data_IF_790748171746
#
_entry.id   IF_790748171746
#
_cell.length_a   1.000
_cell.length_b   1.000
_cell.length_c   1.000
_cell.angle_alpha   90.00
_cell.angle_beta   90.00
_cell.angle_gamma   90.00
#
_symmetry.space_group_name_H-M   'P 1'
#
loop_
_entity.id
_entity.type
_entity.pdbx_description
1 polymer ?
#
# COMPACT_ATOMS: atom_id res chain seq x y z
N UNK A 1 5.92 7.76 7.28
CA UNK A 1 4.79 6.69 7.36
C UNK A 1 4.42 5.45 6.47
N UNK A 2 3.80 6.49 4.98
CA UNK A 2 3.54 5.75 3.89
C UNK A 2 4.86 4.25 3.25
N UNK A 3 6.18 5.38 3.20
CA UNK A 3 7.80 4.36 2.55
C UNK A 3 7.58 2.96 3.63
N UNK A 4 7.41 3.50 5.36
CA UNK A 4 7.58 2.44 6.29
C UNK A 4 6.64 1.31 5.93
N UNK A 5 5.30 2.32 5.67
CA UNK A 5 4.04 1.35 5.67
C UNK A 5 4.31 0.42 4.22
N UNK A 6 4.92 1.16 3.40
CA UNK A 6 4.78 0.84 1.64
C UNK A 6 6.00 -1.11 1.97
N UNK A 7 6.80 -0.78 2.32
CA UNK A 7 7.92 -1.50 3.06
C UNK A 7 8.03 -2.53 3.68
N UNK A 8 6.98 -1.89 4.77
CA UNK A 8 6.02 -3.11 5.60
C UNK A 8 5.50 -4.34 5.25
N UNK A 9 4.26 -3.41 3.93
CA UNK A 9 3.67 -4.14 3.31
C UNK A 9 4.73 -5.37 2.20
N UNK A 10 5.72 -4.75 1.73
CA UNK A 10 6.73 -5.20 0.67
C UNK A 10 6.91 -6.99 1.75
N UNK A 11 7.49 -6.25 2.52
CA UNK A 11 8.18 -7.18 3.61
C UNK A 11 7.13 -8.13 4.30
N UNK A 12 5.59 -7.51 4.44
CA UNK A 12 4.61 -8.66 4.79
C UNK A 12 4.24 -9.65 3.58
N UNK A 13 4.30 -8.90 2.38
CA UNK A 13 4.20 -9.77 1.25
C UNK A 13 5.35 -10.70 0.94
N UNK A 14 6.45 -10.12 1.43
CA UNK A 14 7.47 -11.53 0.59
C UNK A 14 8.00 -12.53 2.09
N UNK A 15 7.50 -12.22 2.90
CA UNK A 15 7.54 -12.69 4.09
C UNK A 15 6.08 -13.98 4.04
N UNK A 16 5.10 -13.89 3.71
CA UNK A 16 3.82 -14.84 3.10
C UNK A 16 4.69 -15.50 1.88
N UNK A 17 4.76 -14.63 0.84
CA UNK A 17 5.79 -15.69 -0.22
C UNK A 17 6.75 -16.48 0.65
N UNK A 18 7.41 -16.26 1.25
CA UNK A 18 8.84 -17.28 1.82
C UNK A 18 8.15 -18.59 2.27
N UNK A 19 6.88 -17.78 3.42
CA UNK A 19 6.38 -18.90 4.34
C UNK A 19 5.53 -20.12 3.33
N UNK A 20 4.50 -19.38 2.31
CA UNK A 20 3.77 -20.19 1.32
C UNK A 20 5.04 -20.99 0.55
N UNK A 21 6.29 -20.40 0.00
CA UNK A 21 6.93 -21.40 -1.00
C UNK A 21 7.99 -22.54 -0.12
N UNK A 22 8.26 -21.81 1.45
CA UNK A 22 9.01 -23.15 2.27
C UNK A 22 7.80 -23.65 3.10
N UNK A 23 6.23 -23.79 2.92
CA UNK A 23 5.47 -24.81 3.18
C UNK A 23 5.43 -25.97 2.00
N UNK A 24 5.03 -25.07 0.68
CA UNK A 24 4.68 -25.81 -0.38
C UNK A 24 6.12 -26.49 -0.85
N UNK A 25 7.57 -26.58 -0.89
CA UNK A 25 9.00 -26.62 -0.87
C UNK A 25 9.21 -27.95 0.05
N UNK A 26 8.54 -27.63 1.37
CA UNK A 26 8.61 -28.99 2.56
C UNK A 26 7.37 -29.91 2.55
N UNK A 27 5.99 -29.72 1.67
CA UNK A 27 5.14 -30.59 1.27
C UNK A 27 5.74 -31.34 0.11
N UNK A 28 6.24 -31.01 -1.25
CA UNK A 28 7.10 -31.89 -1.80
C UNK A 28 8.18 -32.86 -1.49
N UNK A 29 9.18 -31.83 -0.88
CA UNK A 29 9.89 -32.82 -0.32
C UNK A 29 9.58 -34.05 0.24
N UNK A 30 8.70 -33.99 1.33
CA UNK A 30 8.18 -35.15 2.02
C UNK A 30 7.24 -36.35 1.25
N UNK A 31 6.61 -35.60 -0.19
CA UNK A 31 5.61 -36.34 -0.49
C UNK A 31 6.51 -37.00 -1.57
N UNK A 32 7.70 -36.88 -1.68
CA UNK A 32 8.60 -37.56 -2.69
C UNK A 32 10.34 -38.73 -2.44
N UNK A 33 10.21 -38.17 -0.77
CA UNK A 33 10.77 -39.32 0.50
C UNK A 33 10.50 -40.61 0.16
N UNK A 34 11.09 -41.11 0.89
CA UNK A 34 11.12 -42.92 0.79
C UNK A 34 10.16 -43.04 1.87
N UNK A 35 9.72 -44.17 1.67
CA UNK A 35 8.43 -44.92 2.91
C UNK A 35 8.87 -45.91 3.71
N UNK A 36 8.80 -44.67 4.79
CA UNK A 36 9.37 -45.45 6.10
C UNK A 36 8.21 -46.00 6.90
N UNK A 37 8.41 -47.49 7.57
CA UNK A 37 7.17 -47.88 8.28
C UNK A 37 7.19 -47.23 9.67
N UNK A 38 5.50 -46.44 10.42
CA UNK A 38 5.40 -46.00 11.33
C UNK A 38 4.12 -46.66 12.29
N UNK A 39 4.49 -46.89 13.69
CA UNK A 39 3.41 -47.42 14.57
C UNK A 39 2.55 -46.05 14.67
N UNK A 40 1.37 -46.41 14.59
CA UNK A 40 0.22 -45.41 15.02
C UNK A 40 -0.72 -45.75 16.42
N UNK A 41 -0.34 -44.66 17.48
CA UNK A 41 -0.51 -44.74 18.89
C UNK A 41 -2.11 -44.64 19.28
N UNK A 42 -2.67 -43.11 18.41
CA UNK A 42 -3.58 -42.80 18.49
C UNK A 42 -4.16 -42.28 17.94
N UNK A 43 -4.99 -42.50 17.37
CA UNK A 43 -6.16 -41.93 15.96
C UNK A 43 -7.25 -40.75 16.63
N UNK A 44 -6.80 -39.34 16.32
CA UNK A 44 -8.14 -38.36 16.84
C UNK A 44 -8.49 -37.38 15.34
N UNK A 45 -9.70 -37.29 15.18
CA UNK A 45 -10.09 -36.38 14.46
C UNK A 45 -11.39 -36.74 13.29
N UNK A 46 -12.00 -35.83 12.86
CA UNK A 46 -13.06 -36.17 12.08
C UNK A 46 -12.68 -35.81 10.49
N UNK A 47 -11.94 -34.79 10.10
CA UNK A 47 -12.09 -35.09 8.92
C UNK A 47 -10.78 -35.43 8.01
N UNK A 48 -9.60 -35.56 8.14
CA UNK A 48 -8.12 -35.73 7.46
C UNK A 48 -7.58 -37.06 8.38
N UNK A 49 -8.10 -37.74 8.91
CA UNK A 49 -7.24 -39.04 10.00
C UNK A 49 -6.37 -38.83 10.35
N UNK A 50 -6.31 -37.57 11.30
CA UNK A 50 -4.90 -37.74 12.59
C UNK A 50 -4.76 -38.18 13.12
N UNK A 51 -3.44 -39.08 13.00
CA UNK A 51 -3.09 -40.12 14.24
C UNK A 51 -1.94 -39.76 14.68
N UNK A 52 -1.44 -39.52 16.28
CA UNK A 52 0.02 -39.82 16.71
C UNK A 52 0.74 -41.23 16.58
N UNK A 53 1.79 -40.86 16.22
CA UNK A 53 2.47 -42.02 16.52
C UNK A 53 4.09 -41.89 16.26
N UNK A 54 5.09 -43.09 15.92
CA UNK A 54 6.63 -42.65 15.37
C UNK A 54 6.66 -43.34 14.50
N UNK A 55 7.69 -42.87 13.92
CA UNK A 55 8.71 -43.26 12.80
C UNK A 55 10.09 -43.47 12.74
N UNK A 56 10.32 -44.51 11.93
CA UNK A 56 12.00 -44.38 11.42
C UNK A 56 12.94 -43.53 10.48
N UNK A 57 13.70 -42.79 10.67
CA UNK A 57 13.92 -42.12 9.13
C UNK A 57 15.25 -42.99 8.74
N UNK A 58 15.63 -42.84 7.68
CA UNK A 58 16.76 -43.97 6.78
C UNK A 58 18.12 -44.10 7.82
N UNK A 59 18.18 -42.97 8.36
CA UNK A 59 19.14 -42.91 9.17
C UNK A 59 19.12 -43.54 10.73
N UNK A 60 18.26 -44.07 11.15
CA UNK A 60 17.83 -45.03 12.09
C UNK A 60 17.26 -43.55 13.28
N UNK A 61 17.35 -42.69 13.13
CA UNK A 61 16.44 -41.46 13.88
C UNK A 61 15.24 -42.12 14.20
N UNK A 62 14.20 -41.72 15.25
CA UNK A 62 13.20 -42.27 15.57
C UNK A 62 12.66 -40.86 15.70
N UNK A 63 11.23 -40.72 14.90
CA UNK A 63 11.11 -39.74 15.35
C UNK A 63 9.46 -39.48 15.97
N UNK A 64 8.37 -38.36 16.44
CA UNK A 64 6.98 -38.53 16.85
C UNK A 64 6.49 -37.59 16.65
N UNK A 65 5.34 -37.89 16.70
CA UNK A 65 4.18 -36.38 16.18
C UNK A 65 2.72 -37.19 15.24
N UNK A 66 2.32 -35.87 14.69
CA UNK A 66 1.19 -36.33 13.81
C UNK A 66 1.23 -37.39 12.51
N UNK A 67 0.76 -38.35 12.21
CA UNK A 67 0.71 -38.68 10.76
C UNK A 67 -0.75 -38.66 10.75
N UNK A 68 -0.36 -37.88 9.21
CA UNK A 68 -1.69 -37.93 8.55
C UNK A 68 -2.11 -38.61 7.30
N UNK A 69 -3.67 -39.10 7.40
CA UNK A 69 -4.09 -40.18 6.19
C UNK A 69 -4.31 -41.15 6.68
N UNK A 70 -4.03 -41.87 7.79
CA UNK A 70 -4.47 -43.29 8.20
C UNK A 70 -5.80 -43.47 8.61
N UNK A 71 -6.51 -44.25 8.20
CA UNK A 71 -7.69 -44.13 8.96
C UNK A 71 -8.09 -44.83 10.53
N UNK A 72 -8.67 -44.01 11.12
CA UNK A 72 -9.22 -45.04 12.12
C UNK A 72 -9.21 -46.38 12.61
N UNK A 73 -9.42 -47.04 11.53
CA UNK A 73 -9.10 -48.36 11.98
C UNK A 73 -8.09 -49.20 11.91
N UNK A 74 -6.70 -48.40 11.82
CA UNK A 74 -5.53 -48.26 11.69
C UNK A 74 -4.34 -48.36 12.77
N UNK A 75 -5.39 -48.09 13.72
CA UNK A 75 -4.81 -47.59 14.92
C UNK A 75 -4.55 -49.44 15.83
N UNK A 76 -3.20 -48.61 16.04
CA UNK A 76 -2.26 -49.97 17.24
C UNK A 76 -1.77 -50.82 15.62
N UNK A 77 -1.58 -50.23 14.29
CA UNK A 77 -0.86 -50.83 13.42
C UNK A 77 0.15 -50.20 12.70
N UNK A 78 0.94 -50.81 12.13
CA UNK A 78 2.30 -50.31 11.79
C UNK A 78 2.22 -49.91 9.84
N UNK A 79 2.15 -48.98 9.73
CA UNK A 79 1.89 -48.40 8.49
C UNK A 79 3.08 -47.59 7.56
N UNK A 80 3.10 -47.47 6.17
CA UNK A 80 4.07 -46.83 5.52
C UNK A 80 3.77 -45.54 5.38
N UNK A 81 4.40 -44.93 5.59
CA UNK A 81 4.73 -43.52 5.68
C UNK A 81 5.45 -42.70 4.85
N UNK A 82 5.63 -41.57 4.24
CA UNK A 82 6.31 -40.77 3.80
C UNK A 82 7.14 -39.48 4.71
N UNK A 83 8.02 -39.96 5.60
CA UNK A 83 8.56 -38.65 6.46
C UNK A 83 9.20 -37.53 5.85
N UNK A 84 8.96 -36.51 6.58
CA UNK A 84 9.78 -35.25 6.22
C UNK A 84 9.26 -33.69 7.21
N UNK A 85 9.55 -32.70 6.74
CA UNK A 85 10.44 -31.54 7.91
C UNK A 85 8.82 -31.07 8.17
N UNK A 86 7.87 -31.79 7.42
CA UNK A 86 6.08 -31.51 7.91
C UNK A 86 5.57 -32.37 8.78
N UNK A 87 6.38 -33.36 9.34
CA UNK A 87 5.57 -34.55 9.76
C UNK A 87 5.49 -36.06 8.72
N UNK A 88 4.86 -36.73 9.38
CA UNK A 88 4.86 -37.99 7.90
C UNK A 88 3.65 -38.25 7.73
N UNK A 89 3.26 -38.24 6.68
CA UNK A 89 2.03 -39.07 5.82
C UNK A 89 1.86 -40.09 5.64
N UNK A 90 0.84 -40.73 5.34
CA UNK A 90 0.29 -42.06 5.11
C UNK A 90 -0.61 -41.59 4.27
N UNK A 91 -0.72 -42.84 3.05
CA UNK A 91 -1.54 -42.86 1.66
C UNK A 91 -0.50 -41.44 0.71
N UNK A 92 -0.72 -42.28 -0.57
CA UNK A 92 -0.02 -41.59 -1.67
C UNK A 92 -0.67 -40.07 -1.64
N UNK A 93 -0.42 -39.43 -3.17
CA UNK A 93 -0.80 -38.25 -3.61
C UNK A 93 -2.22 -37.96 -3.42
N UNK A 94 -3.03 -39.50 -3.83
CA UNK A 94 -4.58 -39.26 -3.92
C UNK A 94 -5.30 -39.18 -2.47
N UNK A 95 -4.53 -39.03 -1.44
CA UNK A 95 -4.78 -38.66 0.15
C UNK A 95 -4.41 -37.64 0.62
N UNK A 96 -3.14 -37.28 0.02
CA UNK A 96 -2.61 -35.93 0.58
C UNK A 96 -3.33 -34.51 -0.40
N UNK A 97 -3.77 -34.63 -1.28
CA UNK A 97 -4.11 -33.61 -2.32
C UNK A 97 -4.52 -32.34 -2.13
N UNK A 98 -5.78 -32.79 -0.86
CA UNK A 98 -6.28 -31.29 -0.41
C UNK A 98 -5.62 -30.39 0.33
N UNK A 99 -4.52 -30.80 1.26
CA UNK A 99 -3.29 -30.30 1.56
C UNK A 99 -2.54 -29.11 0.89
N UNK A 100 -2.38 -30.23 -0.20
CA UNK A 100 -1.22 -29.48 -1.50
C UNK A 100 -1.98 -28.53 -1.85
N UNK A 101 -3.56 -28.22 -2.14
CA UNK A 101 -4.35 -27.81 -3.11
C UNK A 101 -3.93 -25.97 -2.11
N UNK A 102 -4.07 -26.08 -0.74
CA UNK A 102 -4.08 -24.84 0.38
C UNK A 102 -2.87 -24.33 -0.27
N UNK A 103 -1.87 -25.44 -0.49
CA UNK A 103 -0.65 -24.30 -0.71
C UNK A 103 -0.39 -24.15 -1.62
N UNK A 104 -0.62 -24.65 -3.17
CA UNK A 104 -0.77 -23.97 -4.52
C UNK A 104 -1.99 -22.90 -4.56
N UNK A 105 -3.09 -22.52 -3.40
CA UNK A 105 -3.85 -21.84 -3.70
C UNK A 105 -3.52 -20.85 -2.82
N UNK A 106 -2.65 -20.48 -2.19
CA UNK A 106 -1.76 -19.22 -1.48
C UNK A 106 -0.60 -19.20 -2.16
N UNK A 107 0.01 -19.53 -3.23
CA UNK A 107 0.87 -19.50 -4.00
C UNK A 107 0.65 -18.67 -5.62
N UNK A 108 -0.66 -19.20 -5.76
CA UNK A 108 -1.63 -18.47 -6.72
C UNK A 108 -2.21 -17.06 -6.10
N UNK A 109 -2.86 -16.71 -5.07
CA UNK A 109 -3.21 -15.72 -4.47
C UNK A 109 -1.73 -14.78 -4.19
N UNK A 110 -0.65 -15.22 -3.90
CA UNK A 110 0.87 -14.63 -3.74
C UNK A 110 1.06 -13.92 -5.44
N UNK A 111 1.08 -14.68 -6.55
CA UNK A 111 1.51 -14.24 -7.74
C UNK A 111 0.45 -13.19 -8.42
N UNK A 112 -0.77 -14.01 -8.01
CA UNK A 112 -1.93 -13.03 -8.43
C UNK A 112 -2.08 -11.35 -7.80
N UNK A 113 -1.76 -11.16 -6.56
CA UNK A 113 -1.03 -10.16 -6.02
C UNK A 113 0.21 -9.40 -6.35
N UNK A 114 1.35 -10.00 -6.20
CA UNK A 114 2.37 -10.06 -7.12
C UNK A 114 2.17 -8.56 -8.72
N UNK A 115 1.41 -9.82 -9.61
CA UNK A 115 1.05 -9.48 -10.97
C UNK A 115 0.07 -7.98 -10.46
N UNK A 116 -0.89 -7.82 -9.96
CA UNK A 116 -1.73 -6.76 -9.67
C UNK A 116 -1.12 -5.47 -9.00
N UNK A 117 0.02 -5.85 -7.81
CA UNK A 117 1.07 -5.19 -7.83
C UNK A 117 1.91 -3.92 -9.20
N UNK A 118 2.26 -4.95 -9.75
CA UNK A 118 3.24 -4.62 -10.89
C UNK A 118 2.34 -3.47 -11.80
N UNK A 119 0.82 -4.52 -11.84
CA UNK A 119 -0.23 -3.59 -13.30
C UNK A 119 -0.23 -2.81 -12.65
N UNK A 120 -0.25 -2.10 -11.30
CA UNK A 120 -0.55 -0.69 -11.07
C UNK A 120 0.55 0.23 -11.17
N UNK A 121 1.59 -0.49 -10.51
CA UNK A 121 2.74 -0.24 -11.07
C UNK A 121 3.17 0.90 -12.48
N UNK A 122 2.99 -0.07 -13.65
CA UNK A 122 3.39 -0.12 -15.03
C UNK A 122 2.20 0.82 -15.57
N UNK A 123 1.38 0.60 -15.04
CA UNK A 123 -0.08 1.63 -15.53
C UNK A 123 -0.29 2.93 -14.60
N UNK A 124 0.39 2.95 -13.55
CA UNK A 124 0.81 4.33 -13.26
C UNK A 124 2.00 4.95 -13.39
N UNK A 125 3.16 4.65 -14.23
CA UNK A 125 3.96 5.26 -15.05
C UNK A 125 3.72 5.42 -16.34
N UNK A 126 2.86 4.33 -16.81
CA UNK A 126 2.17 5.00 -18.36
C UNK A 126 1.31 5.85 -18.27
N UNK A 127 0.59 6.06 -17.37
CA UNK A 127 -0.34 7.36 -16.69
C UNK A 127 0.83 8.74 -17.09
N UNK A 128 1.56 8.83 -16.06
CA UNK A 128 2.73 9.75 -15.77
C UNK A 128 3.16 9.95 -17.06
N UNK A 129 3.63 9.16 -18.10
CA UNK A 129 4.23 9.42 -19.04
C UNK A 129 2.92 10.23 -20.27
N UNK A 130 1.78 9.49 -20.42
CA UNK A 130 1.01 9.77 -21.49
C UNK A 130 1.10 11.11 -20.70
N UNK A 131 0.56 11.70 -19.58
CA UNK A 131 0.54 12.77 -19.21
C UNK A 131 1.40 13.96 -19.53
N UNK A 132 2.43 13.53 -19.47
CA UNK A 132 3.62 14.03 -19.73
C UNK A 132 3.52 14.44 -20.88
N UNK A 133 3.44 13.96 -22.31
CA UNK A 133 3.84 13.70 -24.00
C UNK A 133 2.52 14.41 -24.30
N UNK A 134 0.99 14.21 -23.47
CA UNK A 134 -0.12 15.22 -23.77
C UNK A 134 -0.31 16.36 -23.59
N UNK A 135 0.51 16.64 -22.64
CA UNK A 135 0.65 18.01 -22.10
C UNK A 135 1.53 19.07 -23.55
N UNK A 136 0.65 20.01 -23.97
CA UNK A 136 0.97 20.61 -24.91
C UNK A 136 1.78 21.75 -25.20
N UNK A 137 2.92 21.96 -25.68
CA UNK A 137 4.16 22.81 -25.60
C UNK A 137 3.79 24.28 -25.15
N UNK A 138 4.17 24.95 -24.45
CA UNK A 138 3.69 25.90 -23.56
C UNK A 138 2.99 26.28 -22.51
N UNK A 139 2.27 24.92 -21.55
CA UNK A 139 1.65 24.60 -20.35
C UNK A 139 2.78 24.59 -18.95
N UNK A 140 2.61 25.16 -18.29
CA UNK A 140 3.31 25.33 -16.99
C UNK A 140 3.05 23.51 -16.52
N UNK A 141 3.85 22.77 -16.42
CA UNK A 141 3.96 21.40 -15.73
C UNK A 141 5.34 21.69 -14.45
N UNK A 142 4.28 21.10 -13.06
CA UNK A 142 5.24 20.71 -12.63
C UNK A 142 5.64 19.41 -11.98
N UNK A 143 6.51 18.92 -11.74
CA UNK A 143 6.87 17.81 -10.75
C UNK A 143 7.72 17.89 -9.63
N UNK A 144 6.56 17.08 -8.95
CA UNK A 144 6.66 17.46 -7.40
C UNK A 144 6.62 16.06 -6.30
N UNK A 145 8.10 15.70 -6.25
CA UNK A 145 8.62 14.71 -5.47
C UNK A 145 8.70 15.33 -3.82
N UNK A 146 9.47 13.85 -3.62
CA UNK A 146 9.43 14.87 -1.32
C UNK A 146 10.22 15.60 -1.40
N UNK A 147 11.04 16.42 -2.13
CA UNK A 147 12.52 16.61 -2.00
C UNK A 147 11.72 18.50 -2.12
N UNK A 148 10.72 18.50 -2.78
CA UNK A 148 10.27 19.87 -3.58
C UNK A 148 9.60 19.71 -4.90
N UNK A 149 9.91 21.14 -5.57
CA UNK A 149 8.83 21.08 -6.64
C UNK A 149 10.30 21.44 -7.74
N UNK A 150 9.72 21.13 -9.48
CA UNK A 150 10.29 21.15 -10.51
C UNK A 150 9.53 21.88 -11.80
N UNK A 151 10.09 22.53 -12.61
CA UNK A 151 9.34 22.44 -13.74
C UNK A 151 9.81 21.62 -14.74
N UNK A 152 9.15 20.92 -15.97
CA UNK A 152 9.18 20.41 -17.24
C UNK A 152 10.56 20.18 -17.18
N UNK A 153 11.39 21.07 -17.24
CA UNK A 153 12.63 20.92 -17.69
C UNK A 153 13.87 20.47 -16.57
N UNK A 154 13.05 20.21 -15.82
CA UNK A 154 13.82 19.71 -14.33
C UNK A 154 14.60 20.75 -13.27
N UNK A 155 14.68 22.21 -13.92
CA UNK A 155 15.14 23.26 -12.66
C UNK A 155 13.74 22.93 -11.77
N UNK A 156 14.92 23.55 -10.58
CA UNK A 156 13.82 22.86 -9.02
C UNK A 156 13.71 25.18 -8.63
N UNK A 157 12.38 24.69 -8.64
CA UNK A 157 11.41 25.60 -8.63
C UNK A 157 11.44 25.63 -6.76
N UNK A 158 10.76 25.13 -5.88
CA UNK A 158 11.19 24.96 -4.18
C UNK A 158 11.43 23.58 -3.73
N UNK A 159 12.47 24.21 -3.19
CA UNK A 159 13.04 22.57 -1.92
C UNK A 159 11.84 22.62 -1.23
N UNK A 160 12.22 21.60 -0.37
CA UNK A 160 10.92 21.24 0.80
C UNK A 160 11.54 21.17 1.62
N UNK A 161 11.74 21.45 3.01
CA UNK A 161 12.83 21.02 4.31
C UNK A 161 11.40 20.70 5.22
N UNK A 162 11.98 19.36 5.38
CA UNK A 162 11.16 18.32 6.32
C UNK A 162 11.67 18.25 7.64
N UNK A 163 10.79 18.63 9.17
CA UNK A 163 11.86 18.26 9.89
C UNK A 163 10.96 17.23 10.83
N UNK A 164 11.52 15.95 11.11
CA UNK A 164 11.05 14.61 11.71
C UNK A 164 9.89 14.24 10.44
N UNK A 165 10.22 14.34 8.96
CA UNK A 165 9.47 14.09 7.73
C UNK A 165 7.92 15.13 7.85
N UNK A 166 7.88 16.13 8.49
CA UNK A 166 6.71 16.65 8.35
C UNK A 166 7.27 17.78 7.46
N UNK A 167 6.10 18.40 6.10
CA UNK A 167 6.81 19.40 5.67
C UNK A 167 6.82 20.77 6.67
N UNK A 168 7.68 21.53 6.83
CA UNK A 168 7.91 22.82 7.85
C UNK A 168 8.11 24.24 6.83
N UNK A 169 8.94 23.34 5.68
CA UNK A 169 9.05 24.94 4.81
C UNK A 169 9.36 24.54 3.25
N UNK A 170 9.07 25.80 2.64
CA UNK A 170 9.04 25.85 1.23
C UNK A 170 9.96 26.64 1.15
N UNK A 171 11.30 26.74 0.11
CA UNK A 171 12.18 27.61 -0.31
C UNK A 171 12.44 27.51 -1.46
N UNK A 172 12.57 28.82 -2.64
CA UNK A 172 13.35 28.99 -3.53
C UNK A 172 14.61 28.85 -4.03
N UNK A 173 15.23 28.27 -4.82
CA UNK A 173 16.47 28.15 -5.40
C UNK A 173 17.03 29.88 -5.18
N UNK A 174 18.07 30.36 -4.53
CA UNK A 174 19.15 31.22 -4.58
C UNK A 174 17.70 32.54 -3.84
N UNK A 175 17.16 31.91 -2.69
CA UNK A 175 16.06 32.92 -1.80
C UNK A 175 15.98 34.11 -1.13
N UNK A 176 14.90 35.08 -1.75
CA UNK A 176 14.56 35.66 -0.72
C UNK A 176 12.94 35.39 -0.29
N UNK A 177 12.30 35.10 -0.85
CA UNK A 177 10.61 34.39 -0.30
C UNK A 177 10.49 32.78 -0.17
N UNK A 178 10.54 32.71 1.23
CA UNK A 178 10.46 31.09 1.36
C UNK A 178 8.60 30.95 2.40
N UNK A 179 8.26 29.61 2.42
CA UNK A 179 6.88 29.49 3.02
C UNK A 179 7.21 28.73 4.13
N UNK A 180 6.34 29.13 5.22
CA UNK A 180 6.35 27.98 6.08
C UNK A 180 4.71 27.17 5.99
N UNK A 181 4.72 26.36 6.87
CA UNK A 181 3.94 25.55 6.67
C UNK A 181 3.45 24.98 8.30
N UNK A 182 2.63 25.16 8.92
CA UNK A 182 1.98 24.57 10.09
C UNK A 182 0.91 24.11 9.96
N UNK A 183 0.99 22.36 10.39
CA UNK A 183 -0.27 21.32 10.40
C UNK A 183 -0.87 21.61 11.72
N UNK A 184 -2.31 21.50 10.97
CA UNK A 184 -3.17 21.11 12.50
C UNK A 184 -3.82 19.65 12.01
N UNK A 185 -4.09 18.82 12.89
CA UNK A 185 -4.67 17.94 13.17
C UNK A 185 -6.08 17.86 13.76
N UNK A 186 -7.00 17.38 13.71
CA UNK A 186 -8.69 17.49 14.00
C UNK A 186 -9.48 16.61 14.13
N UNK A 187 -9.95 16.74 14.83
CA UNK A 187 -10.91 15.26 14.96
C UNK A 187 -10.90 14.03 15.78
N UNK A 188 -11.28 12.93 15.58
CA UNK A 188 -10.97 11.67 16.67
C UNK A 188 -10.72 10.44 15.55
N UNK A 189 -9.36 9.91 15.68
CA UNK A 189 -9.15 8.67 15.22
C UNK A 189 -10.09 7.02 15.86
N UNK A 190 -10.71 7.62 16.94
CA UNK A 190 -10.98 6.28 17.23
C UNK A 190 -12.28 5.64 16.41
N UNK A 191 -12.61 4.67 16.51
CA UNK A 191 -13.75 3.79 15.44
C UNK A 191 -15.27 4.49 15.68
N UNK A 192 -15.27 4.76 17.32
CA UNK A 192 -16.91 4.81 17.19
C UNK A 192 -16.39 6.72 16.69
N UNK A 193 -15.43 7.68 16.54
CA UNK A 193 -16.05 8.58 16.07
C UNK A 193 -15.66 8.84 14.42
N UNK A 194 -15.60 7.35 13.68
CA UNK A 194 -15.94 7.25 12.07
C UNK A 194 -17.35 7.03 11.69
N UNK A 195 -18.29 6.55 12.62
CA UNK A 195 -19.87 6.55 12.37
C UNK A 195 -20.48 7.54 12.79
N UNK A 196 -20.11 8.33 13.15
CA UNK A 196 -20.72 9.77 14.12
C UNK A 196 -20.51 11.12 12.33
N UNK A 197 -19.36 10.85 11.55
CA UNK A 197 -18.93 11.66 10.44
C UNK A 197 -17.58 12.59 10.88
N UNK A 198 -17.40 12.31 12.25
CA UNK A 198 -16.20 13.02 13.18
C UNK A 198 -14.68 11.98 12.39
N UNK A 199 -14.61 12.10 11.00
CA UNK A 199 -13.58 11.72 10.41
C UNK A 199 -12.15 12.84 10.76
N UNK A 200 -10.98 12.22 11.33
CA UNK A 200 -9.87 12.55 11.21
C UNK A 200 -9.43 14.08 9.83
N UNK A 201 -9.76 15.28 10.11
CA UNK A 201 -8.84 16.52 9.42
C UNK A 201 -7.75 16.71 9.43
N UNK A 202 -6.82 17.03 8.42
CA UNK A 202 -5.42 17.31 8.19
C UNK A 202 -5.79 18.65 7.32
N UNK A 203 -5.22 19.69 8.47
CA UNK A 203 -5.11 21.09 7.25
C UNK A 203 -3.54 21.70 7.60
N UNK A 204 -3.14 21.84 6.61
CA UNK A 204 -2.07 22.31 6.43
C UNK A 204 -1.79 23.79 6.09
N UNK A 205 -1.71 25.17 6.79
CA UNK A 205 -1.86 26.35 6.70
C UNK A 205 -0.39 26.91 6.22
N UNK A 206 -0.50 27.74 4.91
CA UNK A 206 0.80 28.22 4.50
C UNK A 206 0.63 29.52 5.01
N UNK A 207 2.03 30.12 5.33
CA UNK A 207 2.13 31.49 5.08
C UNK A 207 3.83 31.55 4.83
N UNK A 208 4.20 33.39 4.28
CA UNK A 208 5.36 33.99 4.11
C UNK A 208 5.87 33.71 5.27
N UNK A 209 7.16 33.48 5.12
CA UNK A 209 8.18 33.35 6.36
C UNK A 209 8.45 35.13 7.42
N UNK A 210 7.44 36.19 6.89
CA UNK A 210 7.12 37.16 7.51
C UNK A 210 5.92 36.93 8.06
N UNK A 211 4.96 35.93 7.93
CA UNK A 211 4.18 36.04 9.07
C UNK A 211 2.83 36.03 8.32
N UNK A 212 2.78 36.66 6.85
CA UNK A 212 1.86 36.73 6.08
C UNK A 212 0.87 35.56 5.87
N UNK A 213 -0.29 35.18 6.21
CA UNK A 213 -0.90 34.15 5.78
C UNK A 213 -0.99 34.22 4.37
N UNK A 214 -0.87 32.78 3.73
CA UNK A 214 -1.51 32.83 2.20
C UNK A 214 -2.79 32.20 2.39
N UNK A 215 -2.73 31.07 2.63
CA UNK A 215 -3.78 30.09 2.90
C UNK A 215 -3.77 29.05 3.61
N UNK A 216 -4.35 27.94 3.02
CA UNK A 216 -4.34 26.66 3.80
C UNK A 216 -5.38 25.48 2.48
N UNK A 217 -4.31 24.36 2.68
CA UNK A 217 -4.86 22.79 2.35
C UNK A 217 -5.80 21.83 2.94
N UNK A 218 -6.70 21.55 3.19
CA UNK A 218 -7.67 21.26 4.01
C UNK A 218 -8.73 19.36 3.69
N UNK A 219 -8.22 18.52 4.53
CA UNK A 219 -8.59 17.42 3.53
C UNK A 219 -10.31 17.40 4.12
N UNK A 220 -11.35 17.05 2.78
CA UNK A 220 -12.69 16.95 3.39
C UNK A 220 -12.89 15.54 3.88
N UNK A 221 -13.32 14.99 4.80
CA UNK A 221 -14.51 14.21 4.82
C UNK A 221 -15.41 14.05 3.93
N UNK A 222 -15.92 13.20 3.41
CA UNK A 222 -17.15 12.54 2.54
C UNK A 222 -16.74 11.16 1.79
N UNK A 223 -17.94 10.77 1.53
CA UNK A 223 -17.88 9.88 0.14
C UNK A 223 -16.42 9.89 -1.00
N UNK A 224 -16.35 11.04 -1.37
CA UNK A 224 -15.14 11.12 -2.15
C UNK A 224 -13.93 11.96 -1.79
N UNK A 225 -13.08 11.62 -1.95
CA UNK A 225 -11.42 11.81 -1.43
C UNK A 225 -11.46 13.09 -2.61
N UNK A 226 -11.34 14.42 -1.10
CA UNK A 226 -11.75 15.60 -1.99
C UNK A 226 -10.66 16.74 -0.55
N UNK A 227 -10.13 18.04 -1.79
CA UNK A 227 -8.92 18.38 -0.83
C UNK A 227 -9.90 19.72 -1.27
N UNK A 228 -9.91 20.97 0.22
CA UNK A 228 -10.15 22.25 -0.10
C UNK A 228 -8.76 23.41 0.03
N UNK A 229 -9.07 24.11 -0.72
CA UNK A 229 -7.70 24.82 -1.18
C UNK A 229 -8.42 26.35 -0.73
N UNK A 230 -8.28 27.03 0.21
CA UNK A 230 -8.86 28.21 0.68
C UNK A 230 -7.85 29.26 0.75
N UNK A 231 -8.29 30.67 1.04
CA UNK A 231 -7.87 31.72 0.68
C UNK A 231 -7.16 32.19 2.19
N UNK A 232 -6.29 33.10 2.59
CA UNK A 232 -5.90 33.28 3.70
C UNK A 232 -7.25 34.06 4.58
N UNK A 233 -8.13 34.68 4.09
CA UNK A 233 -9.25 34.77 4.93
C UNK A 233 -10.80 33.60 5.59
N UNK A 234 -9.77 32.17 4.69
CA UNK A 234 -10.76 31.13 5.01
C UNK A 234 -11.59 30.40 4.34
N UNK A 235 -12.33 31.55 3.17
CA UNK A 235 -12.89 31.03 2.26
C UNK A 235 -12.31 29.85 1.00
N UNK A 236 -13.22 29.27 0.76
CA UNK A 236 -12.95 28.23 -0.42
C UNK A 236 -12.51 28.64 -1.67
N UNK A 237 -11.64 28.70 -2.06
CA UNK A 237 -10.93 29.21 -3.48
C UNK A 237 -11.07 28.29 -4.52
N UNK A 238 -10.96 26.58 -4.43
CA UNK A 238 -10.51 25.85 -5.02
C UNK A 238 -11.12 24.57 -4.54
N UNK A 239 -11.02 23.21 -5.33
CA UNK A 239 -11.31 22.56 -4.96
C UNK A 239 -10.73 21.45 -5.41
N UNK A 240 -9.85 20.27 -5.20
CA UNK A 240 -9.38 19.39 -5.55
C UNK A 240 -10.33 17.50 -5.45
N UNK A 241 -10.36 17.41 -6.63
CA UNK A 241 -11.45 16.32 -6.40
C UNK A 241 -10.66 14.95 -6.97
N UNK A 242 -10.69 13.95 -6.52
CA UNK A 242 -10.33 12.42 -7.47
C UNK A 242 -11.32 12.30 -8.53
N UNK A 243 -10.56 12.38 -9.23
CA UNK A 243 -11.21 11.93 -10.63
C UNK A 243 -11.46 10.78 -11.25
N UNK A 244 -10.89 9.56 -10.30
CA UNK A 244 -11.56 8.21 -10.63
C UNK A 244 -10.71 7.31 -11.77
N UNK A 245 -10.82 5.94 -11.66
CA UNK A 245 -9.55 4.83 -12.29
C UNK A 245 -8.88 4.35 -11.06
N UNK A 246 -8.32 3.46 -12.10
CA UNK A 246 -7.11 2.89 -10.94
C UNK A 246 -5.92 3.67 -11.16
N UNK A 247 -5.85 4.91 -11.98
CA UNK A 247 -5.28 5.71 -11.53
C UNK A 247 -5.46 7.02 -10.44
N UNK A 248 -4.89 7.44 -9.67
CA UNK A 248 -4.65 8.76 -9.45
C UNK A 248 -4.41 9.90 -9.30
N UNK A 249 -5.69 10.32 -10.47
CA UNK A 249 -5.70 11.56 -10.94
C UNK A 249 -7.02 12.46 -10.25
N UNK A 250 -6.38 13.95 -10.48
CA UNK A 250 -6.73 14.51 -9.60
C UNK A 250 -7.66 15.95 -10.26
N UNK A 251 -8.52 16.72 -10.49
CA UNK A 251 -9.14 17.85 -11.37
C UNK A 251 -9.32 18.66 -10.35
N UNK A 252 -8.38 19.52 -10.34
CA UNK A 252 -8.70 21.12 -9.28
C UNK A 252 -9.77 22.12 -10.22
N UNK A 253 -10.55 22.47 -9.28
CA UNK A 253 -11.34 23.44 -10.04
C UNK A 253 -11.88 24.48 -8.88
N UNK A 254 -11.53 25.99 -9.67
CA UNK A 254 -12.33 26.90 -8.47
C UNK A 254 -13.74 26.94 -8.24
N UNK A 255 -14.11 27.68 -7.09
CA UNK A 255 -15.46 27.72 -6.30
C UNK A 255 -16.34 28.54 -7.49
N UNK A 256 -15.61 29.13 -8.92
CA UNK A 256 -16.39 29.52 -10.15
C UNK A 256 -17.00 28.38 -11.03
N UNK A 257 -16.02 27.00 -11.12
CA UNK A 257 -16.34 25.93 -11.42
C UNK A 257 -15.16 25.64 -12.91
N UNK A 258 -14.48 27.04 -12.89
CA UNK A 258 -13.05 27.21 -13.51
C UNK A 258 -11.94 25.82 -13.54
N UNK A 259 -11.34 25.21 -14.24
CA UNK A 259 -10.77 24.16 -14.23
C UNK A 259 -8.79 25.06 -14.12
N UNK A 260 -8.27 24.74 -12.82
CA UNK A 260 -7.22 25.67 -12.51
C UNK A 260 -6.06 24.48 -12.73
N UNK A 261 -5.95 23.33 -12.54
CA UNK A 261 -5.06 22.62 -12.69
C UNK A 261 -5.56 20.95 -13.04
N UNK A 262 -4.94 19.63 -13.24
CA UNK A 262 -4.62 18.48 -13.28
C UNK A 262 -3.47 17.90 -13.07
N UNK A 263 -3.94 17.12 -11.99
CA UNK A 263 -2.70 16.49 -11.27
C UNK A 263 -3.01 14.93 -11.39
N UNK A 264 -1.48 14.43 -11.49
CA UNK A 264 -1.86 12.78 -11.07
C UNK A 264 -0.68 12.61 -10.37
N UNK A 265 -0.87 11.61 -9.27
CA UNK A 265 -0.52 10.83 -8.14
C UNK A 265 0.16 9.53 -8.56
N UNK A 266 1.20 9.11 -8.83
CA UNK A 266 1.52 8.05 -8.96
C UNK A 266 2.22 6.64 -8.38
N UNK A 267 2.88 6.06 -8.26
CA UNK A 267 3.95 4.99 -8.30
C UNK A 267 5.08 5.43 -9.45
N UNK A 268 5.67 6.51 -8.73
CA UNK A 268 7.05 7.01 -9.64
C UNK A 268 7.09 8.80 -9.78
N UNK A 269 5.97 9.34 -9.45
CA UNK A 269 6.08 10.97 -8.84
C UNK A 269 4.85 11.54 -8.77
N UNK A 270 4.70 12.61 -8.86
CA UNK A 270 3.59 13.67 -8.77
C UNK A 270 3.56 14.15 -9.93
N UNK A 271 2.73 14.78 -11.11
CA UNK A 271 2.61 15.74 -11.87
C UNK A 271 1.72 16.75 -11.97
N UNK A 272 1.42 17.45 -11.64
CA UNK A 272 0.78 17.92 -12.25
C UNK A 272 0.94 19.42 -13.64
N UNK A 273 -0.05 20.09 -14.15
CA UNK A 273 -0.97 21.02 -15.64
C UNK A 273 -1.33 22.01 -14.91
N UNK A 274 -0.98 23.18 -14.79
CA UNK A 274 -1.65 24.10 -15.11
C UNK A 274 -2.39 25.15 -15.91
N UNK A 275 -3.63 25.88 -15.82
CA UNK A 275 -4.18 26.05 -17.31
C UNK A 275 -3.70 27.86 -16.76
N UNK A 276 -3.58 28.32 -17.66
CA UNK A 276 -2.83 29.77 -18.17
C UNK A 276 -3.60 30.66 -17.00
N UNK A 277 -4.74 30.75 -16.78
CA UNK A 277 -5.32 31.53 -15.53
C UNK A 277 -5.03 31.33 -14.40
N UNK A 278 -4.09 30.12 -14.33
CA UNK A 278 -4.63 29.74 -12.30
C UNK A 278 -3.03 31.02 -11.75
N UNK A 279 -3.60 31.71 -11.00
CA UNK A 279 -3.12 32.64 -10.21
C UNK A 279 -1.82 31.72 -8.82
N UNK A 280 -0.54 32.63 -9.07
CA UNK A 280 0.62 32.09 -8.57
C UNK A 280 0.32 31.67 -7.32
N UNK A 281 -0.64 32.20 -6.67
CA UNK A 281 -0.89 31.42 -5.24
C UNK A 281 -1.18 30.37 -4.99
N UNK A 282 -2.53 30.15 -5.92
CA UNK A 282 -3.29 28.89 -6.15
C UNK A 282 -2.35 27.87 -6.49
N UNK A 283 -1.43 28.30 -7.10
CA UNK A 283 -0.18 27.18 -7.82
C UNK A 283 0.78 26.86 -6.38
N UNK A 284 1.11 27.83 -5.93
CA UNK A 284 1.38 27.12 -4.77
C UNK A 284 0.82 26.48 -3.74
N UNK A 285 -0.25 26.44 -3.47
CA UNK A 285 -1.43 25.62 -2.32
C UNK A 285 -1.64 24.57 -3.19
N UNK A 286 -1.57 24.22 -4.24
CA UNK A 286 -1.71 23.28 -5.15
C UNK A 286 -0.62 22.30 -4.89
N UNK A 287 0.53 22.73 -4.84
CA UNK A 287 1.87 22.05 -5.10
C UNK A 287 1.89 21.42 -3.38
N UNK A 288 1.74 22.37 -2.59
CA UNK A 288 1.44 21.88 -1.03
C UNK A 288 0.67 20.88 -0.79
N UNK A 289 -0.51 20.38 -1.32
CA UNK A 289 -1.25 19.97 -1.42
C UNK A 289 -0.92 18.38 -1.97
N UNK A 290 0.08 18.73 -3.45
CA UNK A 290 0.59 17.29 -3.95
C UNK A 290 1.96 17.33 -2.96
N UNK A 291 2.95 17.74 -2.24
CA UNK A 291 3.73 17.71 -1.39
C UNK A 291 3.13 16.79 -0.17
N UNK A 292 1.85 17.11 0.51
CA UNK A 292 1.55 16.58 1.58
C UNK A 292 -0.01 15.29 0.62
N UNK A 293 0.05 15.13 0.17
CA UNK A 293 -0.83 14.42 -0.50
C UNK A 293 -0.92 12.96 0.20
N UNK A 294 -0.29 12.52 0.14
CA UNK A 294 0.25 11.25 1.46
C UNK A 294 -0.63 11.35 2.72
N UNK A 295 -0.47 12.31 3.22
CA UNK A 295 -1.11 12.30 4.41
C UNK A 295 -2.42 12.88 4.63
N UNK A 296 -3.05 13.56 3.45
CA UNK A 296 -4.08 14.52 3.27
C UNK A 296 -5.36 13.26 3.08
N UNK A 297 -4.65 11.99 2.19
CA UNK A 297 -5.34 11.00 1.47
C UNK A 297 -5.10 9.84 2.76
N UNK A 298 -4.61 9.85 3.51
CA UNK A 298 -4.53 8.29 4.52
C UNK A 298 -5.72 9.33 5.69
N UNK A 299 -5.78 10.21 6.27
CA UNK A 299 -6.65 10.84 6.74
C UNK A 299 -8.09 10.98 6.45
N UNK A 300 -8.64 11.32 4.84
CA UNK A 300 -9.91 10.35 4.48
C UNK A 300 -10.07 9.27 4.44
N UNK A 301 -9.52 8.58 3.74
CA UNK A 301 -9.41 6.92 4.02
C UNK A 301 -9.99 6.15 5.11
N UNK A 302 -9.50 7.26 6.01
CA UNK A 302 -10.08 6.64 7.85
C UNK A 302 -11.12 6.70 8.21
N UNK A 303 -12.02 7.68 7.35
CA UNK A 303 -13.08 8.55 7.74
C UNK A 303 -14.40 7.52 7.07
N UNK A 304 -13.96 6.45 6.01
CA UNK A 304 -15.10 6.28 5.11
C UNK A 304 -15.21 4.57 5.53
#
# INVERSE_FOLDING_TARGET
MLLRTRVLAATIVGLFFLIGNAYSGAVLVTLTSERVPAYLADCSGFLWGDCEGTWTLPDGTEETGYITGPHRSDEGETVRVQAGPLGAYSGGWATNWPRLIIGATVDVALLATVVIVLLVVVRGRAQLRRFDVDTATGQVVWRVDRQGVRDRRGTRLWFAHREKRVLTELRPPGGTAWYRLRREESGSVLPQARLSGNGAVVTVHVAHADGRPLGQVRSAAGTKLTVSIRGPDGAERARAVHSGGLGSSWEITGVDGTRLAYAVIGLGGRLVRFEAHTPEEARMLIAVFLLESDRLMTASTMSS
#
